data_IF_480106970057
#
_entry.id   IF_480106970057
#
_cell.length_a   1.000
_cell.length_b   1.000
_cell.length_c   1.000
_cell.angle_alpha   90.00
_cell.angle_beta   90.00
_cell.angle_gamma   90.00
#
_symmetry.space_group_name_H-M   'P 1'
#
loop_
_entity.id
_entity.type
_entity.pdbx_description
1 polymer ?
#
# COMPACT_ATOMS: atom_id res chain seq x y z
N UNK A 1 11.34 -23.06 -31.29
CA UNK A 1 11.72 -23.90 -30.02
C UNK A 1 11.50 -23.39 -28.50
N UNK A 2 10.68 -24.06 -27.82
CA UNK A 2 10.57 -23.69 -26.19
C UNK A 2 11.43 -23.96 -25.69
N UNK A 3 12.00 -23.09 -25.01
CA UNK A 3 13.46 -23.24 -23.82
C UNK A 3 13.12 -22.96 -22.59
N UNK A 4 12.36 -23.96 -21.35
CA UNK A 4 11.82 -23.98 -20.64
C UNK A 4 13.17 -23.36 -19.72
N UNK A 5 13.42 -22.31 -18.85
CA UNK A 5 14.72 -21.87 -18.08
C UNK A 5 14.04 -21.72 -16.60
N UNK A 6 14.62 -22.34 -15.68
CA UNK A 6 14.44 -22.76 -14.46
C UNK A 6 15.00 -21.95 -13.67
N UNK A 7 14.78 -20.68 -13.06
CA UNK A 7 15.07 -19.54 -12.59
C UNK A 7 14.01 -18.88 -11.28
N UNK A 8 13.24 -19.45 -11.76
CA UNK A 8 12.05 -19.10 -10.73
C UNK A 8 11.42 -19.26 -9.96
N UNK A 9 11.93 -20.68 -9.14
CA UNK A 9 11.93 -21.09 -8.06
C UNK A 9 12.23 -20.66 -6.68
N UNK A 10 13.45 -19.86 -6.52
CA UNK A 10 14.51 -19.03 -6.19
C UNK A 10 13.66 -18.43 -4.97
N UNK A 11 12.58 -17.57 -5.19
CA UNK A 11 12.12 -16.40 -4.11
C UNK A 11 10.93 -16.99 -3.44
N UNK A 12 10.27 -18.21 -3.12
CA UNK A 12 9.91 -19.17 -2.29
C UNK A 12 10.34 -18.99 -1.35
N UNK A 13 11.41 -19.39 -1.11
CA UNK A 13 12.60 -19.58 -0.13
C UNK A 13 12.95 -18.61 1.04
N UNK A 14 13.20 -17.55 0.28
CA UNK A 14 13.36 -16.39 1.02
C UNK A 14 12.66 -15.44 2.00
N UNK A 15 11.55 -16.22 1.28
CA UNK A 15 10.41 -15.59 2.41
C UNK A 15 9.76 -16.48 3.66
N UNK A 16 10.06 -17.98 3.19
CA UNK A 16 10.44 -18.88 4.20
C UNK A 16 11.28 -18.69 5.23
N UNK A 17 12.76 -18.42 4.89
CA UNK A 17 13.65 -17.83 5.52
C UNK A 17 13.53 -16.85 6.07
N UNK A 18 12.83 -15.55 5.95
CA UNK A 18 12.24 -14.65 6.83
C UNK A 18 11.70 -14.76 7.64
N UNK A 19 10.61 -16.06 7.75
CA UNK A 19 9.66 -16.19 8.75
C UNK A 19 10.52 -16.71 9.59
N UNK A 20 11.39 -17.81 9.22
CA UNK A 20 12.51 -18.61 10.26
C UNK A 20 13.34 -17.76 10.68
N UNK A 21 13.64 -16.88 10.69
CA UNK A 21 15.12 -16.09 11.66
C UNK A 21 14.14 -15.16 12.47
N UNK A 22 12.96 -15.45 12.72
CA UNK A 22 11.77 -14.76 13.86
C UNK A 22 12.05 -15.77 14.91
N UNK A 23 12.18 -17.34 14.36
CA UNK A 23 11.99 -18.37 15.19
C UNK A 23 13.15 -19.02 15.51
N UNK A 24 14.08 -18.89 16.78
CA UNK A 24 14.04 -19.99 17.35
C UNK A 24 13.25 -21.10 18.13
N UNK A 25 13.59 -22.06 17.29
CA UNK A 25 12.99 -23.52 18.29
C UNK A 25 11.57 -24.40 17.21
N UNK A 26 11.86 -25.57 17.31
CA UNK A 26 10.73 -26.83 17.32
C UNK A 26 9.73 -26.57 16.27
N UNK A 27 9.97 -27.47 15.15
CA UNK A 27 9.29 -27.96 14.09
C UNK A 27 9.17 -29.15 15.07
N UNK A 28 6.97 -29.88 14.62
CA UNK A 28 6.98 -31.16 14.19
C UNK A 28 5.55 -30.84 13.33
N UNK A 29 5.22 -32.20 12.98
CA UNK A 29 4.55 -32.61 12.14
C UNK A 29 2.93 -32.99 11.79
N UNK A 30 2.48 -32.31 10.92
CA UNK A 30 0.67 -32.79 10.54
C UNK A 30 0.47 -33.45 9.73
N UNK A 31 -0.16 -34.37 9.33
CA UNK A 31 -0.16 -35.50 7.90
C UNK A 31 -1.35 -35.44 7.00
N UNK A 32 -1.40 -35.64 5.71
CA UNK A 32 -2.34 -34.81 4.51
C UNK A 32 -3.79 -35.25 4.63
N UNK A 33 -4.19 -34.54 3.92
CA UNK A 33 -6.02 -34.44 4.14
C UNK A 33 -6.23 -34.43 2.66
N UNK A 34 -7.49 -35.23 2.01
CA UNK A 34 -7.23 -35.66 0.78
C UNK A 34 -8.18 -35.09 0.27
N UNK A 35 -8.11 -34.57 -1.16
CA UNK A 35 -9.44 -34.00 -1.72
C UNK A 35 -10.69 -34.59 -2.24
N UNK A 36 -11.42 -34.75 -2.64
CA UNK A 36 -13.23 -34.71 -3.27
C UNK A 36 -13.36 -34.06 -4.25
N UNK A 37 -13.13 -34.54 -5.03
CA UNK A 37 -13.73 -34.58 -6.76
C UNK A 37 -15.08 -34.20 -6.90
N UNK A 38 -15.98 -33.81 -6.81
CA UNK A 38 -17.06 -34.45 -7.91
C UNK A 38 -17.91 -32.75 -8.51
N UNK A 39 -17.88 -32.43 -9.55
CA UNK A 39 -18.70 -31.44 -10.64
C UNK A 39 -20.47 -31.90 -10.68
N UNK A 40 -21.14 -31.08 -10.01
CA UNK A 40 -22.72 -31.20 -10.36
C UNK A 40 -23.22 -29.37 -10.76
N UNK A 41 -23.75 -29.86 -11.76
CA UNK A 41 -24.91 -28.95 -12.37
C UNK A 41 -25.68 -27.61 -11.77
N UNK A 42 -25.25 -26.49 -11.91
CA UNK A 42 -26.21 -25.07 -11.17
C UNK A 42 -27.32 -25.02 -11.60
N UNK A 43 -28.49 -25.07 -10.89
CA UNK A 43 -29.86 -24.66 -11.25
C UNK A 43 -29.54 -23.48 -10.80
N UNK A 44 -30.74 -22.51 -11.27
CA UNK A 44 -30.97 -21.00 -11.25
C UNK A 44 -31.40 -20.32 -9.78
N UNK A 45 -31.35 -21.39 -8.86
CA UNK A 45 -31.63 -20.91 -6.92
C UNK A 45 -30.54 -21.30 -6.51
N UNK A 46 -29.66 -21.79 -7.32
CA UNK A 46 -28.33 -21.28 -6.11
C UNK A 46 -27.49 -20.29 -6.48
N UNK A 47 -27.99 -19.72 -7.45
CA UNK A 47 -27.10 -18.42 -7.89
C UNK A 47 -27.55 -17.43 -7.07
N UNK A 48 -29.13 -16.87 -6.62
CA UNK A 48 -29.41 -16.32 -5.73
C UNK A 48 -29.41 -16.75 -4.42
N UNK A 49 -28.53 -17.61 -4.25
CA UNK A 49 -28.50 -18.47 -2.86
C UNK A 49 -26.87 -17.86 -2.53
N UNK A 50 -26.08 -18.24 -3.65
CA UNK A 50 -24.73 -17.98 -3.55
C UNK A 50 -24.71 -16.08 -3.71
N UNK A 51 -25.73 -15.20 -4.00
CA UNK A 51 -25.52 -13.66 -4.37
C UNK A 51 -25.67 -13.65 -2.58
N UNK A 52 -26.77 -14.19 -2.14
CA UNK A 52 -27.41 -13.83 -0.34
C UNK A 52 -26.24 -14.42 0.10
N UNK A 53 -25.43 -15.26 0.15
CA UNK A 53 -24.45 -15.77 0.92
C UNK A 53 -23.06 -14.69 0.81
N UNK A 54 -23.12 -14.42 -0.35
CA UNK A 54 -22.05 -13.36 -0.54
C UNK A 54 -22.30 -12.25 -0.15
N UNK A 55 -23.64 -11.71 -0.32
CA UNK A 55 -23.68 -10.47 0.48
C UNK A 55 -23.60 -10.32 1.98
N UNK A 56 -24.14 -11.37 2.47
CA UNK A 56 -24.48 -11.70 4.15
C UNK A 56 -22.78 -11.69 4.67
N UNK A 57 -22.06 -12.84 3.69
CA UNK A 57 -20.64 -12.67 4.47
C UNK A 57 -19.93 -11.46 4.44
N UNK A 58 -19.75 -10.92 2.85
CA UNK A 58 -19.32 -9.47 2.42
C UNK A 58 -19.84 -8.36 3.69
N UNK A 59 -21.24 -8.15 4.06
CA UNK A 59 -21.52 -7.38 5.30
C UNK A 59 -20.86 -7.78 6.91
N UNK A 60 -21.14 -9.32 7.32
CA UNK A 60 -20.22 -9.60 8.02
C UNK A 60 -18.29 -9.43 8.32
N UNK A 61 -18.08 -9.36 7.05
CA UNK A 61 -16.72 -8.89 6.70
C UNK A 61 -16.36 -7.22 7.01
N UNK A 62 -17.20 -6.93 6.48
CA UNK A 62 -17.09 -5.27 6.80
C UNK A 62 -17.29 -4.94 8.25
N UNK A 63 -18.24 -5.38 9.36
CA UNK A 63 -18.53 -5.30 10.32
C UNK A 63 -17.08 -5.65 11.46
N UNK A 64 -16.26 -6.43 10.99
CA UNK A 64 -14.96 -6.86 11.52
C UNK A 64 -13.97 -6.26 10.76
N UNK A 65 -13.39 -5.97 9.72
CA UNK A 65 -12.64 -5.03 8.95
C UNK A 65 -12.70 -3.57 9.48
N UNK A 66 -14.30 -3.10 9.68
CA UNK A 66 -13.87 -1.75 10.24
C UNK A 66 -13.42 -1.41 11.35
N UNK A 67 -13.41 -2.70 12.60
CA UNK A 67 -12.08 -2.56 13.99
C UNK A 67 -11.21 -3.01 13.80
N UNK A 68 -10.79 -3.50 12.38
CA UNK A 68 -9.19 -3.92 12.79
C UNK A 68 -8.96 -2.98 11.29
N UNK A 69 -9.04 -1.94 10.67
CA UNK A 69 -8.91 -0.74 9.67
C UNK A 69 -8.82 0.85 10.79
N UNK A 70 -7.58 1.30 11.25
CA UNK A 70 -7.91 2.75 12.08
C UNK A 70 -7.31 3.60 11.04
N UNK A 71 -7.93 4.65 11.29
CA UNK A 71 -7.88 5.81 11.06
C UNK A 71 -7.24 6.84 11.77
N UNK A 72 -5.56 7.49 11.44
CA UNK A 72 -4.91 8.39 12.46
C UNK A 72 -4.59 9.46 12.04
N UNK A 73 -5.42 10.11 12.22
CA UNK A 73 -5.32 11.97 11.93
C UNK A 73 -4.17 12.33 12.80
N UNK A 74 -3.29 12.83 12.55
CA UNK A 74 -2.00 13.73 12.65
C UNK A 74 -2.21 15.21 12.15
N UNK A 75 -1.91 16.00 13.23
CA UNK A 75 -1.85 17.41 13.16
C UNK A 75 -0.55 18.44 14.20
N UNK A 76 -0.22 17.78 15.15
CA UNK A 76 0.53 18.71 15.94
C UNK A 76 2.17 18.04 15.46
N UNK A 77 2.67 19.24 15.50
CA UNK A 77 4.21 18.96 14.78
C UNK A 77 4.81 18.80 16.18
N UNK A 78 4.60 19.03 17.23
CA UNK A 78 5.34 19.34 18.25
C UNK A 78 4.50 18.11 19.20
N UNK A 79 4.03 17.48 18.83
CA UNK A 79 3.71 15.85 19.93
C UNK A 79 3.25 14.89 18.19
N UNK A 80 4.47 14.44 17.66
CA UNK A 80 4.44 13.93 16.39
C UNK A 80 3.54 12.41 16.61
N UNK A 81 3.38 11.60 18.03
CA UNK A 81 2.93 10.32 18.17
C UNK A 81 1.33 10.38 18.50
N UNK A 82 1.22 11.97 18.80
CA UNK A 82 -0.61 11.98 19.36
C UNK A 82 -0.89 11.98 17.96
N UNK A 83 -2.23 11.08 18.33
CA UNK A 83 -3.30 11.30 17.17
C UNK A 83 -4.44 11.36 17.35
N UNK A 84 -5.46 11.41 16.49
CA UNK A 84 -7.09 11.81 16.76
C UNK A 84 -7.62 10.24 16.03
N UNK A 85 -8.12 9.82 16.38
CA UNK A 85 -8.87 8.41 15.79
C UNK A 85 -10.66 8.77 14.76
N UNK A 86 -10.13 8.00 13.65
CA UNK A 86 -11.39 9.08 12.66
C UNK A 86 -11.90 8.11 12.66
N UNK A 87 -13.55 7.72 12.90
CA UNK A 87 -14.46 6.66 13.09
C UNK A 87 -15.50 7.18 11.74
N UNK A 88 -15.45 6.34 10.53
CA UNK A 88 -16.31 6.27 9.12
C UNK A 88 -17.65 7.02 9.51
N UNK A 89 -18.33 6.25 10.35
CA UNK A 89 -19.66 6.38 10.86
C UNK A 89 -19.60 8.11 11.20
N UNK A 90 -18.74 8.54 12.55
CA UNK A 90 -18.79 10.03 12.77
C UNK A 90 -18.49 10.87 11.96
N UNK A 91 -18.20 10.50 10.97
CA UNK A 91 -17.51 11.80 9.93
C UNK A 91 -18.09 12.96 9.68
N UNK A 92 -19.58 12.82 9.75
CA UNK A 92 -20.82 13.86 9.95
C UNK A 92 -20.43 14.66 11.30
N UNK A 93 -19.62 14.68 12.20
CA UNK A 93 -19.43 15.58 13.36
C UNK A 93 -18.08 16.16 12.99
N UNK A 94 -18.26 17.32 13.36
CA UNK A 94 -17.42 18.52 13.34
C UNK A 94 -15.99 17.80 14.08
N UNK A 95 -14.89 18.06 13.56
CA UNK A 95 -13.38 17.31 13.33
C UNK A 95 -12.09 18.14 13.61
N UNK A 96 -12.19 18.73 14.57
CA UNK A 96 -11.29 20.21 15.68
C UNK A 96 -10.24 20.13 15.25
N UNK A 97 -9.31 19.04 14.82
CA UNK A 97 -7.88 19.17 14.06
C UNK A 97 -8.02 18.92 12.13
N UNK A 98 -9.09 18.86 11.72
CA UNK A 98 -9.59 18.78 10.30
C UNK A 98 -9.52 20.09 9.91
N UNK A 99 -9.50 20.00 8.31
CA UNK A 99 -9.32 21.30 7.55
C UNK A 99 -10.12 20.97 6.23
N UNK A 100 -11.17 21.16 5.97
CA UNK A 100 -11.47 20.41 4.68
C UNK A 100 -10.94 21.64 3.23
N UNK A 101 -10.56 22.19 3.42
CA UNK A 101 -9.53 23.19 2.16
C UNK A 101 -8.33 22.61 1.89
N UNK A 102 -7.34 21.88 2.84
CA UNK A 102 -6.41 21.42 2.53
C UNK A 102 -6.55 20.24 1.97
N UNK A 103 -5.36 19.94 1.29
CA UNK A 103 -4.54 18.49 1.13
C UNK A 103 -4.87 17.52 2.04
N UNK A 104 -5.53 16.58 1.82
CA UNK A 104 -5.46 15.05 2.63
C UNK A 104 -4.22 14.01 1.95
N UNK A 105 -3.30 13.86 2.87
CA UNK A 105 -2.20 12.53 2.61
C UNK A 105 -2.77 11.33 3.04
N UNK A 106 -3.25 10.37 2.81
CA UNK A 106 -3.63 9.22 3.23
C UNK A 106 -2.02 8.17 3.28
N UNK A 107 -1.40 7.68 4.41
CA UNK A 107 -0.59 6.70 4.37
C UNK A 107 -0.93 5.56 4.96
N UNK A 108 -0.05 4.23 4.42
CA UNK A 108 -1.00 3.31 3.94
C UNK A 108 0.24 1.88 3.91
N UNK A 109 0.65 1.61 4.96
CA UNK A 109 1.99 0.47 5.35
C UNK A 109 1.74 -0.82 4.40
N UNK A 110 3.31 -1.44 4.92
CA UNK A 110 2.88 -3.00 4.54
C UNK A 110 2.51 -4.05 4.96
N UNK A 111 3.02 -5.11 4.44
CA UNK A 111 3.35 -6.35 5.43
C UNK A 111 4.30 -6.04 6.63
N UNK A 112 3.75 -7.27 7.47
CA UNK A 112 4.40 -7.06 8.73
C UNK A 112 4.51 -5.33 9.41
N UNK A 113 3.97 -4.67 8.85
CA UNK A 113 4.28 -3.11 9.62
C UNK A 113 3.15 -2.72 9.63
N UNK A 114 3.22 -1.35 10.46
CA UNK A 114 2.05 -1.18 11.20
C UNK A 114 2.49 0.53 11.63
N UNK A 115 1.27 1.59 12.08
CA UNK A 115 2.13 3.05 12.46
C UNK A 115 2.72 3.55 12.79
N UNK A 116 3.62 2.85 13.81
CA UNK A 116 4.74 3.19 14.12
C UNK A 116 6.56 2.58 13.60
N UNK A 117 6.05 2.03 12.01
CA UNK A 117 7.14 1.46 11.26
C UNK A 117 7.68 2.85 10.85
N UNK A 118 8.32 2.52 10.10
CA UNK A 118 9.93 3.50 9.82
C UNK A 118 9.16 4.04 8.80
N UNK A 119 8.22 3.56 7.38
CA UNK A 119 7.34 3.91 6.11
C UNK A 119 6.45 5.29 7.35
N UNK A 120 5.82 5.16 7.42
CA UNK A 120 4.78 5.48 8.01
C UNK A 120 5.48 6.72 9.30
N UNK A 121 5.93 6.68 9.79
CA UNK A 121 6.84 8.05 10.78
C UNK A 121 7.83 8.62 9.64
N UNK A 122 8.44 8.01 8.96
CA UNK A 122 9.22 8.73 8.37
C UNK A 122 8.35 9.78 7.14
N UNK A 123 7.56 9.00 6.57
CA UNK A 123 7.01 10.14 5.72
C UNK A 123 5.29 11.26 6.36
N UNK A 124 5.06 10.66 7.54
CA UNK A 124 4.53 11.56 8.64
C UNK A 124 5.35 12.53 9.37
N UNK A 125 6.31 12.45 9.50
CA UNK A 125 7.06 13.50 10.20
C UNK A 125 7.46 14.36 9.37
N UNK A 126 7.97 14.05 8.07
CA UNK A 126 8.19 14.95 7.34
C UNK A 126 7.63 16.00 6.93
N UNK A 127 5.99 15.87 7.07
CA UNK A 127 4.83 16.87 6.67
C UNK A 127 4.81 17.41 7.78
N UNK A 128 4.65 17.11 9.16
CA UNK A 128 4.34 18.09 10.58
C UNK A 128 5.52 18.67 10.16
N UNK A 129 7.16 18.57 10.09
CA UNK A 129 8.13 19.25 10.18
C UNK A 129 7.84 20.70 9.20
N UNK A 130 7.44 20.12 7.92
CA UNK A 130 6.94 21.17 6.80
C UNK A 130 6.24 21.94 7.58
N UNK A 131 5.11 21.39 8.14
CA UNK A 131 4.30 22.32 8.90
C UNK A 131 4.97 23.99 9.67
N UNK A 132 5.58 22.97 10.79
CA UNK A 132 6.64 23.42 11.68
C UNK A 132 7.65 24.27 11.16
N UNK A 133 8.21 24.31 10.34
CA UNK A 133 9.38 24.95 9.07
C UNK A 133 8.30 25.85 8.75
N UNK A 134 7.04 25.96 8.46
CA UNK A 134 5.80 27.11 8.08
C UNK A 134 5.65 27.54 8.84
N UNK A 135 6.03 27.88 10.21
CA UNK A 135 5.56 28.53 11.44
C UNK A 135 4.18 28.17 12.26
N UNK A 136 4.51 26.45 12.38
CA UNK A 136 3.19 25.58 12.45
C UNK A 136 1.75 25.88 12.07
N UNK A 137 2.00 26.83 10.42
CA UNK A 137 0.55 26.97 9.91
C UNK A 137 0.31 25.38 9.65
N UNK A 138 -1.17 25.14 9.69
CA UNK A 138 -1.39 23.83 9.02
C UNK A 138 -1.47 23.80 7.73
N UNK A 139 -0.88 22.73 6.90
CA UNK A 139 -0.85 22.44 4.92
C UNK A 139 -1.23 21.51 4.78
N UNK A 140 -1.57 20.25 5.79
CA UNK A 140 -1.96 19.25 5.12
C UNK A 140 -3.26 18.47 6.37
N UNK A 141 -4.00 17.74 5.40
CA UNK A 141 -4.44 16.76 6.75
C UNK A 141 -3.97 14.96 6.43
N UNK A 142 -2.81 14.99 7.69
CA UNK A 142 -2.16 13.91 7.54
C UNK A 142 -2.99 12.33 8.15
N UNK A 143 -3.12 11.52 7.61
CA UNK A 143 -4.42 10.08 7.81
C UNK A 143 -3.15 8.97 7.65
N UNK A 144 -3.12 8.50 8.71
CA UNK A 144 -2.29 7.38 8.78
C UNK A 144 -3.33 5.89 8.68
N UNK A 145 -3.20 4.76 7.65
CA UNK A 145 -3.91 4.09 7.94
C UNK A 145 -3.20 2.74 8.58
N UNK A 146 -3.69 2.29 9.73
CA UNK A 146 -2.87 1.15 10.08
C UNK A 146 -4.18 -0.05 10.31
N UNK A 147 -3.53 -1.13 9.39
CA UNK A 147 -4.31 -2.47 9.26
C UNK A 147 -3.29 -3.25 9.29
N UNK A 148 -2.63 -3.28 10.37
CA UNK A 148 -1.36 -4.41 11.14
C UNK A 148 -2.13 -5.46 10.88
N UNK A 149 -3.74 -5.88 12.04
CA UNK A 149 -4.14 -7.24 11.98
C UNK A 149 -4.23 -7.74 11.02
N UNK A 150 -4.39 -7.21 9.97
CA UNK A 150 -5.07 -7.96 8.56
C UNK A 150 -3.52 -7.74 7.50
N UNK A 151 -2.05 -6.95 8.08
CA UNK A 151 -0.97 -7.08 7.38
C UNK A 151 -0.16 -8.13 7.54
N UNK A 152 -0.35 -9.27 7.86
CA UNK A 152 0.59 -10.06 8.35
C UNK A 152 0.59 -10.25 10.02
N UNK A 153 0.69 -11.75 10.57
CA UNK A 153 1.01 -11.71 11.94
C UNK A 153 2.32 -12.47 12.25
N UNK A 154 2.88 -13.12 13.71
CA UNK A 154 3.88 -13.43 14.13
C UNK A 154 4.23 -15.31 13.29
N UNK A 155 3.32 -15.33 12.25
CA UNK A 155 3.59 -16.83 11.54
C UNK A 155 3.75 -16.08 10.17
N UNK A 156 3.87 -14.56 9.72
CA UNK A 156 4.13 -14.41 8.43
C UNK A 156 3.49 -14.71 7.41
N UNK A 157 1.99 -14.84 7.66
CA UNK A 157 1.37 -15.23 6.67
C UNK A 157 0.76 -14.32 5.27
N UNK A 158 2.04 -14.73 4.29
CA UNK A 158 1.70 -13.27 3.42
C UNK A 158 0.99 -13.23 2.29
N UNK A 159 0.13 -14.80 2.22
CA UNK A 159 -1.00 -14.94 1.33
C UNK A 159 -2.07 -14.84 2.17
N UNK A 160 -2.64 -14.66 3.15
CA UNK A 160 -3.85 -13.96 3.95
C UNK A 160 -3.50 -12.39 3.94
N UNK A 161 -2.28 -11.49 3.70
CA UNK A 161 -2.26 -10.58 3.65
C UNK A 161 -2.15 -10.24 2.54
N UNK A 162 -2.09 -10.74 1.36
CA UNK A 162 -2.67 -10.23 0.07
C UNK A 162 -4.11 -10.49 0.16
N UNK A 163 -4.76 -11.32 0.50
CA UNK A 163 -6.17 -11.58 0.50
C UNK A 163 -6.86 -10.48 0.87
N UNK A 164 -6.23 -9.57 1.99
CA UNK A 164 -6.95 -8.70 2.97
C UNK A 164 -6.78 -7.36 2.38
N UNK A 165 -5.79 -7.56 1.33
CA UNK A 165 -5.57 -6.47 0.09
C UNK A 165 -7.27 -5.00 -0.24
N UNK A 166 -7.66 -6.33 -1.16
CA UNK A 166 -9.06 -5.74 -1.56
C UNK A 166 -10.37 -5.17 -0.78
N UNK A 167 -10.55 -6.26 0.41
CA UNK A 167 -11.03 -5.63 1.73
C UNK A 167 -10.76 -4.56 2.29
N UNK A 168 -9.33 -4.35 2.62
CA UNK A 168 -8.83 -2.93 2.66
C UNK A 168 -8.82 -1.91 2.20
N UNK A 169 -8.68 -1.95 1.13
CA UNK A 169 -8.94 -0.95 0.15
C UNK A 169 -10.82 -0.50 -0.15
N UNK A 170 -11.27 -1.15 -0.01
CA UNK A 170 -12.46 -0.61 0.17
C UNK A 170 -13.00 0.06 0.99
N UNK A 171 -12.56 -0.42 2.38
CA UNK A 171 -12.71 0.08 3.64
C UNK A 171 -12.10 1.54 3.34
N UNK A 172 -11.34 2.08 2.95
CA UNK A 172 -10.57 2.96 3.25
C UNK A 172 -11.07 4.05 1.87
N UNK A 173 -11.64 3.18 0.65
CA UNK A 173 -12.24 3.82 -0.51
C UNK A 173 -13.75 4.68 0.31
N UNK A 174 -14.44 3.69 1.29
CA UNK A 174 -15.72 4.10 1.52
C UNK A 174 -15.23 5.11 2.61
N UNK A 175 -14.44 5.24 3.45
CA UNK A 175 -13.66 6.31 4.22
C UNK A 175 -13.58 7.80 3.59
N UNK A 176 -12.35 7.37 2.12
CA UNK A 176 -12.70 8.59 1.60
C UNK A 176 -13.99 9.00 0.65
N UNK A 177 -15.07 7.93 0.25
CA UNK A 177 -16.33 8.54 -0.09
C UNK A 177 -17.21 9.57 1.22
N UNK A 178 -17.16 9.10 2.22
CA UNK A 178 -17.63 9.29 3.31
C UNK A 178 -16.92 11.03 3.71
N UNK A 179 -15.85 11.21 3.09
CA UNK A 179 -14.94 12.05 3.22
C UNK A 179 -15.80 13.26 2.51
N UNK A 180 -15.95 13.13 1.56
CA UNK A 180 -16.13 13.67 0.58
C UNK A 180 -17.99 13.93 0.75
N UNK A 181 -18.41 12.82 1.65
CA UNK A 181 -20.25 13.07 1.63
C UNK A 181 -20.56 14.26 2.60
N UNK A 182 -19.22 14.25 3.55
CA UNK A 182 -19.90 14.96 5.10
C UNK A 182 -19.08 16.00 4.56
N UNK A 183 -18.60 16.47 3.54
CA UNK A 183 -17.92 18.15 3.39
C UNK A 183 -16.69 17.72 4.40
N UNK A 184 -16.36 16.69 4.79
CA UNK A 184 -14.65 16.83 5.04
C UNK A 184 -13.53 17.37 3.83
N UNK A 185 -13.81 17.22 2.40
CA UNK A 185 -13.08 17.37 1.44
C UNK A 185 -13.87 18.14 0.34
N UNK A 186 -13.78 19.04 -0.19
CA UNK A 186 -14.18 19.94 -1.53
C UNK A 186 -14.51 18.89 -2.78
N UNK A 187 -13.32 18.25 -3.25
CA UNK A 187 -13.13 17.30 -3.84
C UNK A 187 -12.08 16.25 -3.84
N UNK A 188 -11.88 14.89 -4.76
CA UNK A 188 -11.47 13.78 -4.48
C UNK A 188 -10.05 14.24 -5.33
N UNK A 189 -9.66 15.29 -5.84
CA UNK A 189 -8.84 15.76 -6.41
C UNK A 189 -7.29 16.16 -5.21
N UNK A 190 -8.10 16.10 -4.31
CA UNK A 190 -7.29 16.97 -2.74
C UNK A 190 -7.10 15.57 -2.09
N UNK A 191 -6.81 14.40 -2.62
CA UNK A 191 -6.54 13.45 -1.68
C UNK A 191 -5.26 12.52 -2.87
N UNK A 192 -4.39 12.74 -1.80
CA UNK A 192 -2.97 12.17 -2.39
C UNK A 192 -3.09 10.53 -1.53
N UNK A 193 -2.90 9.51 -1.54
CA UNK A 193 -2.92 7.88 -1.13
C UNK A 193 -1.32 8.23 -1.85
N UNK A 194 -0.67 7.37 -0.29
CA UNK A 194 0.63 7.16 -0.45
C UNK A 194 1.14 5.51 0.28
N UNK A 195 1.18 4.80 -0.70
CA UNK A 195 1.26 3.56 -0.12
C UNK A 195 2.96 2.59 -0.26
N UNK A 196 3.16 1.73 0.85
CA UNK A 196 4.71 1.28 0.60
C UNK A 196 4.19 -0.30 0.39
N UNK A 197 5.03 -0.83 -0.29
CA UNK A 197 4.86 -2.42 -0.05
C UNK A 197 3.59 -2.81 -0.43
N UNK A 198 2.80 -3.84 -0.05
CA UNK A 198 1.33 -4.14 0.15
C UNK A 198 0.63 -2.89 0.29
N UNK A 199 0.85 -2.15 0.65
CA UNK A 199 0.11 -0.81 0.83
C UNK A 199 0.06 -0.22 -0.41
N UNK A 200 1.06 -0.13 -1.29
CA UNK A 200 0.46 0.48 -2.85
C UNK A 200 -0.70 0.04 -3.29
N UNK A 201 -0.65 -1.30 -3.47
CA UNK A 201 -1.51 -2.12 -3.80
C UNK A 201 -3.38 -2.06 -2.69
N UNK A 202 -3.49 -1.41 -1.52
CA UNK A 202 -4.75 -1.01 -0.98
C UNK A 202 -4.80 -0.07 -1.68
N UNK A 203 -3.85 0.74 -1.62
CA UNK A 203 -3.91 1.99 -2.35
C UNK A 203 -4.58 1.83 -3.85
N UNK A 204 -4.13 1.05 -4.58
CA UNK A 204 -5.12 1.05 -5.73
C UNK A 204 -6.22 0.32 -5.70
N UNK A 205 -6.57 -0.47 -5.04
CA UNK A 205 -7.81 -1.02 -4.33
C UNK A 205 -8.92 0.33 -3.85
N UNK A 206 -8.51 1.02 -3.01
CA UNK A 206 -9.32 2.33 -2.37
C UNK A 206 -9.74 2.98 -3.69
N UNK A 207 -8.96 3.71 -5.00
CA UNK A 207 -8.81 4.15 -5.91
C UNK A 207 -10.08 3.61 -6.74
N UNK A 208 -9.79 2.01 -7.02
CA UNK A 208 -10.92 1.58 -8.02
C UNK A 208 -11.64 1.62 -7.08
N UNK A 209 -12.47 1.14 -5.33
CA UNK A 209 -13.78 1.60 -5.15
C UNK A 209 -13.86 3.23 -5.49
N UNK A 210 -13.27 4.02 -5.36
CA UNK A 210 -13.88 5.40 -5.15
C UNK A 210 -14.56 5.72 -6.78
N UNK A 211 -13.86 4.95 -7.96
CA UNK A 211 -14.16 4.76 -9.25
C UNK A 211 -15.68 4.28 -9.04
N UNK A 212 -15.40 3.10 -8.42
CA UNK A 212 -17.01 2.59 -8.85
C UNK A 212 -18.20 3.43 -8.02
N UNK A 213 -17.73 4.34 -7.30
CA UNK A 213 -18.96 5.24 -6.51
C UNK A 213 -19.06 6.62 -7.28
N UNK A 214 -18.11 6.88 -8.47
CA UNK A 214 -18.25 8.03 -9.07
C UNK A 214 -17.43 9.20 -8.78
N UNK A 215 -16.10 9.01 -8.31
CA UNK A 215 -14.98 9.92 -8.26
C UNK A 215 -13.74 9.04 -8.62
N UNK A 216 -12.79 10.10 -8.55
CA UNK A 216 -11.63 9.93 -8.59
C UNK A 216 -10.80 10.51 -7.78
N UNK A 217 -9.80 9.69 -7.35
CA UNK A 217 -8.51 10.31 -6.10
C UNK A 217 -7.64 11.09 -7.20
N UNK A 218 -7.13 12.57 -5.86
CA UNK A 218 -6.22 13.23 -7.24
C UNK A 218 -4.90 12.35 -7.22
N UNK A 219 -4.30 11.99 -6.90
CA UNK A 219 -2.85 10.63 -6.83
C UNK A 219 -2.90 9.67 -6.14
N UNK A 220 -2.03 8.55 -6.39
CA UNK A 220 -1.59 7.31 -6.22
C UNK A 220 -0.38 7.28 -6.31
N UNK A 221 0.64 7.23 -5.04
CA UNK A 221 2.15 7.16 -4.82
C UNK A 221 2.61 5.91 -4.00
N UNK A 222 2.64 4.86 -5.10
CA UNK A 222 3.40 3.72 -5.43
C UNK A 222 4.98 3.54 -4.75
N UNK A 223 5.15 3.54 -3.24
CA UNK A 223 6.66 3.48 -3.14
C UNK A 223 6.92 1.65 -3.17
N UNK A 224 7.52 1.30 -4.01
CA UNK A 224 8.43 -0.11 -3.87
C UNK A 224 7.18 -0.93 -4.22
N UNK A 225 5.95 -1.22 -4.73
CA UNK A 225 4.81 -1.79 -4.87
C UNK A 225 5.35 -3.41 -4.49
N UNK A 226 4.86 -3.91 -3.99
CA UNK A 226 5.18 -5.66 -3.48
C UNK A 226 5.04 -6.52 -4.80
N UNK A 227 6.20 -7.00 -5.11
CA UNK A 227 5.89 -7.96 -6.53
C UNK A 227 5.18 -9.51 -6.32
N UNK A 228 6.09 -10.12 -5.09
CA UNK A 228 5.67 -11.30 -5.09
C UNK A 228 3.52 -11.84 -4.92
N UNK A 229 3.22 -12.67 -5.43
CA UNK A 229 2.33 -12.71 -5.72
C UNK A 229 1.18 -11.89 -6.59
N UNK A 230 1.77 -10.49 -6.84
CA UNK A 230 1.04 -10.04 -7.98
C UNK A 230 1.85 -10.63 -9.38
N UNK A 231 3.10 -10.76 -9.60
CA UNK A 231 3.50 -11.31 -10.79
C UNK A 231 2.83 -12.50 -11.09
N UNK A 232 2.14 -12.88 -10.47
CA UNK A 232 2.04 -14.67 -10.93
C UNK A 232 0.48 -14.35 -11.12
N UNK A 233 -0.25 -14.17 -12.85
CA UNK A 233 -1.77 -14.09 -12.77
C UNK A 233 -2.31 -15.53 -12.51
N UNK A 234 -1.70 -16.56 -11.63
CA UNK A 234 -2.64 -17.88 -11.69
C UNK A 234 -3.72 -17.74 -10.89
N UNK A 235 -3.90 -17.05 -10.49
CA UNK A 235 -5.89 -17.15 -9.55
C UNK A 235 -5.43 -17.84 -8.20
N UNK A 236 -4.01 -17.65 -7.93
CA UNK A 236 -3.66 -18.40 -6.34
C UNK A 236 -4.47 -16.82 -5.41
N UNK A 237 -4.19 -15.82 -5.81
CA UNK A 237 -4.87 -14.81 -4.70
C UNK A 237 -5.57 -14.00 -5.33
N UNK A 238 -6.72 -13.32 -4.28
CA UNK A 238 -7.85 -12.55 -4.60
C UNK A 238 -7.12 -10.89 -4.61
N UNK A 239 -5.59 -10.69 -4.34
CA UNK A 239 -4.90 -9.45 -4.55
C UNK A 239 -5.32 -9.03 -5.84
N UNK A 240 -5.72 -7.31 -5.33
CA UNK A 240 -5.66 -6.61 -6.58
C UNK A 240 -4.52 -5.58 -7.04
N UNK A 241 -4.07 -5.95 -8.18
CA UNK A 241 -2.15 -5.21 -8.51
C UNK A 241 -2.72 -3.34 -8.49
N UNK A 242 -1.90 -2.48 -8.08
CA UNK A 242 -2.22 -1.11 -8.31
C UNK A 242 -1.95 -1.14 -9.86
N UNK A 243 -2.78 0.12 -10.36
CA UNK A 243 -3.13 0.24 -11.90
C UNK A 243 -3.00 1.82 -12.05
N UNK A 244 -2.43 2.40 -13.30
CA UNK A 244 -2.10 3.68 -13.83
C UNK A 244 -3.28 4.45 -13.50
N UNK A 245 -4.57 3.77 -14.06
CA UNK A 245 -5.92 4.56 -13.66
C UNK A 245 -6.49 4.08 -12.18
N UNK A 246 -6.31 3.55 -11.35
CA UNK A 246 -7.18 3.97 -10.16
C UNK A 246 -6.95 5.06 -9.49
N UNK A 247 -5.96 6.47 -9.87
CA UNK A 247 -6.33 8.07 -10.04
C UNK A 247 -6.21 8.91 -11.30
N UNK A 248 -6.12 9.48 -10.70
CA UNK A 248 -5.76 11.01 -11.57
C UNK A 248 -4.53 10.88 -12.29
N UNK A 249 -3.71 10.71 -11.20
CA UNK A 249 -2.41 10.24 -11.36
C UNK A 249 -1.73 9.05 -10.56
N UNK A 250 -1.00 8.45 -10.97
CA UNK A 250 -0.02 7.27 -10.47
C UNK A 250 1.62 7.09 -10.32
N UNK A 251 2.39 7.61 -9.41
CA UNK A 251 3.62 7.38 -10.06
C UNK A 251 4.36 6.04 -8.99
N UNK A 252 5.02 5.21 -9.38
CA UNK A 252 5.64 4.39 -9.09
C UNK A 252 7.12 4.51 -8.54
N UNK A 253 7.12 4.35 -7.34
CA UNK A 253 8.51 4.56 -7.51
C UNK A 253 9.64 2.83 -6.65
N UNK A 254 9.89 2.68 -7.51
CA UNK A 254 11.27 2.01 -7.57
C UNK A 254 12.70 2.03 -6.65
N UNK A 255 12.92 0.86 -5.91
CA UNK A 255 14.22 0.86 -5.05
C UNK A 255 14.42 -0.82 -5.00
N UNK A 256 13.65 -1.60 -4.90
CA UNK A 256 14.11 -3.15 -5.13
C UNK A 256 13.32 -3.37 -5.75
N UNK A 257 13.37 -3.24 -6.91
CA UNK A 257 12.98 -4.16 -8.30
C UNK A 257 12.95 -5.53 -8.52
N UNK A 258 12.19 -6.36 -9.00
CA UNK A 258 12.36 -7.62 -8.72
C UNK A 258 12.53 -8.70 -7.75
N UNK A 259 12.91 -8.27 -6.73
CA UNK A 259 13.18 -8.91 -5.38
C UNK A 259 11.77 -8.89 -4.71
N UNK A 260 11.45 -7.65 -3.74
CA UNK A 260 10.24 -7.53 -2.73
C UNK A 260 9.34 -6.35 -3.49
N UNK A 261 9.87 -5.89 -4.19
CA UNK A 261 8.86 -4.71 -5.04
C UNK A 261 8.97 -5.51 -6.61
N UNK A 262 8.08 -4.84 -7.36
CA UNK A 262 7.41 -5.62 -8.32
C UNK A 262 8.38 -4.47 -10.08
N UNK A 263 8.16 -5.51 -10.48
CA UNK A 263 9.50 -5.52 -11.82
C UNK A 263 8.07 -4.27 -12.28
N UNK A 264 7.06 -4.71 -12.78
CA UNK A 264 5.56 -4.28 -13.46
C UNK A 264 5.89 -2.90 -13.34
N UNK A 265 5.01 -2.52 -14.66
CA UNK A 265 4.80 -1.12 -14.99
C UNK A 265 3.03 -1.05 -14.62
N UNK A 266 3.38 -0.43 -13.81
CA UNK A 266 1.63 0.18 -12.76
C UNK A 266 1.17 1.75 -12.51
N UNK A 267 2.65 2.23 -12.91
CA UNK A 267 2.51 3.68 -12.87
C UNK A 267 1.61 4.41 -14.24
N UNK A 268 1.50 5.70 -14.07
CA UNK A 268 1.27 6.98 -15.30
C UNK A 268 2.94 7.22 -15.31
N UNK A 269 3.62 7.27 -14.41
CA UNK A 269 5.15 7.34 -13.90
C UNK A 269 5.69 5.97 -13.32
N UNK A 270 7.11 6.17 -13.94
CA UNK A 270 7.92 5.05 -13.15
C UNK A 270 9.50 5.37 -12.24
N UNK A 271 9.85 5.75 -11.06
CA UNK A 271 10.90 6.63 -10.77
C UNK A 271 11.83 5.22 -10.34
N UNK A 272 12.87 5.27 -10.82
CA UNK A 272 13.91 3.77 -10.94
C UNK A 272 15.13 4.85 -10.03
N UNK A 273 14.96 4.21 -8.72
CA UNK A 273 15.92 5.08 -7.34
C UNK A 273 17.62 4.16 -8.10
N UNK A 274 18.24 4.66 -8.06
CA UNK A 274 19.73 3.82 -8.46
C UNK A 274 19.48 2.77 -9.23
N UNK A 275 18.43 1.97 -9.55
CA UNK A 275 18.11 1.06 -10.67
C UNK A 275 18.46 1.38 -11.69
N UNK A 276 18.63 0.63 -12.73
CA UNK A 276 18.32 0.07 -14.33
C UNK A 276 17.12 -1.02 -14.76
N UNK A 277 16.19 -0.16 -15.47
CA UNK A 277 15.19 -1.57 -16.07
C UNK A 277 15.58 -2.37 -16.75
N UNK A 278 16.58 -2.19 -17.43
CA UNK A 278 17.33 -3.32 -18.48
C UNK A 278 17.90 -4.22 -17.69
N UNK A 279 18.41 -3.92 -16.12
CA UNK A 279 19.38 -4.80 -15.45
C UNK A 279 18.91 -6.03 -15.04
N UNK A 280 20.13 -7.20 -15.17
CA UNK A 280 19.32 -8.36 -15.03
C UNK A 280 19.90 -8.98 -13.55
N UNK A 281 20.95 -8.19 -12.65
CA UNK A 281 21.78 -8.34 -12.19
C UNK A 281 20.65 -7.52 -10.58
N UNK A 282 20.68 -8.51 -9.29
CA UNK A 282 19.81 -7.71 -7.97
C UNK A 282 20.95 -5.94 -7.99
N UNK A 283 19.75 -5.20 -7.91
CA UNK A 283 20.30 -3.96 -7.64
C UNK A 283 19.83 -3.33 -6.07
N UNK A 284 20.68 -3.30 -5.55
CA UNK A 284 21.19 -3.01 -3.89
C UNK A 284 21.16 -1.21 -3.88
N UNK A 285 20.58 -1.05 -2.95
CA UNK A 285 20.85 0.57 -2.88
C UNK A 285 22.26 0.71 -2.43
N UNK A 286 22.55 1.41 -2.67
CA UNK A 286 24.28 1.93 -2.37
C UNK A 286 24.26 2.25 -0.90
N UNK A 287 23.44 2.23 -0.06
CA UNK A 287 23.16 2.86 1.92
C UNK A 287 23.14 1.50 2.30
N UNK A 288 22.61 0.38 1.37
CA UNK A 288 22.19 -0.90 2.26
C UNK A 288 23.48 -2.03 1.74
N UNK A 289 24.31 -1.95 1.62
CA UNK A 289 25.40 -2.62 1.44
C UNK A 289 25.89 -3.31 2.58
N UNK A 290 25.22 -4.26 3.75
CA UNK A 290 25.99 -4.75 4.54
C UNK A 290 26.12 -6.36 4.79
N UNK A 291 24.69 -7.33 4.83
CA UNK A 291 24.40 -8.43 4.66
C UNK A 291 23.44 -8.69 4.08
N UNK A 292 23.66 -9.88 2.82
CA UNK A 292 22.52 -9.74 1.73
C UNK A 292 21.10 -9.68 2.19
N UNK A 293 20.29 -10.93 2.79
CA UNK A 293 18.96 -10.38 3.23
C UNK A 293 18.49 -8.71 4.10
N UNK A 294 19.82 -8.67 5.13
CA UNK A 294 19.42 -7.13 5.72
C UNK A 294 19.15 -5.99 4.50
N UNK A 295 19.85 -6.11 3.36
CA UNK A 295 20.64 -5.51 2.37
C UNK A 295 18.76 -5.25 1.63
N UNK A 296 18.22 -6.36 1.00
CA UNK A 296 16.99 -6.74 0.61
C UNK A 296 15.94 -5.41 1.11
N UNK A 297 15.86 -5.90 2.43
CA UNK A 297 15.09 -5.34 3.13
C UNK A 297 14.90 -3.62 3.51
N UNK A 298 16.14 -3.10 3.59
CA UNK A 298 16.91 -2.04 3.97
C UNK A 298 16.41 -1.35 2.44
N UNK A 299 16.74 -1.80 1.09
CA UNK A 299 16.41 -1.16 -0.06
C UNK A 299 15.20 -1.09 -0.34
N UNK A 300 14.20 -2.64 -0.32
CA UNK A 300 12.44 -1.83 0.19
C UNK A 300 12.58 -1.18 0.76
N UNK A 301 12.91 -0.52 2.08
CA UNK A 301 12.15 0.56 2.65
C UNK A 301 13.40 1.94 2.00
N UNK A 302 13.80 1.73 0.92
CA UNK A 302 14.83 3.23 0.48
C UNK A 302 13.49 4.23 0.09
N UNK A 303 12.84 3.22 -0.55
CA UNK A 303 11.88 5.04 -0.94
C UNK A 303 11.11 5.81 -0.43
N UNK A 304 10.51 4.93 1.04
CA UNK A 304 9.82 5.73 1.75
C UNK A 304 10.57 6.41 2.31
N UNK A 305 11.80 6.41 2.52
CA UNK A 305 13.25 7.66 3.26
C UNK A 305 13.42 8.61 2.26
N UNK A 306 13.38 8.05 0.73
CA UNK A 306 13.50 9.11 -0.04
C UNK A 306 12.93 10.14 -0.64
N UNK A 307 11.56 9.27 -0.44
CA UNK A 307 9.69 10.23 -0.28
C UNK A 307 9.79 11.04 0.62
N UNK A 308 10.10 10.79 1.80
CA UNK A 308 10.01 12.04 3.17
C UNK A 308 11.44 12.93 2.52
N UNK A 309 12.46 12.85 2.02
CA UNK A 309 13.83 13.81 1.93
C UNK A 309 12.88 14.58 1.18
N UNK A 310 12.13 14.23 -0.05
CA UNK A 310 11.34 15.03 -1.11
C UNK A 310 10.31 15.66 -0.86
N UNK A 311 9.95 15.34 0.47
CA UNK A 311 8.81 16.67 1.23
C UNK A 311 9.26 17.71 1.69
N UNK A 312 10.67 17.70 1.99
CA UNK A 312 11.46 18.58 3.26
C UNK A 312 12.18 19.51 1.60
N UNK A 313 12.69 18.63 0.99
CA UNK A 313 13.40 19.65 0.11
C UNK A 313 13.44 19.24 -1.38
N UNK A 314 13.19 19.84 -2.78
CA UNK A 314 13.18 20.28 -4.04
C UNK A 314 13.75 18.80 -4.18
N UNK A 315 13.59 17.27 -4.80
CA UNK A 315 14.49 16.27 -5.66
C UNK A 315 13.90 16.69 -6.62
N UNK A 316 15.02 15.95 -7.61
CA UNK A 316 14.97 16.01 -9.02
C UNK A 316 15.50 14.78 -9.34
N UNK A 317 15.37 14.13 -10.55
CA UNK A 317 15.34 13.40 -11.09
C UNK A 317 15.87 13.12 -12.58
N UNK A 318 16.20 12.45 -13.82
CA UNK A 318 16.28 12.34 -15.23
C UNK A 318 15.38 11.34 -15.69
N UNK A 319 14.74 12.11 -16.58
CA UNK A 319 13.82 10.85 -17.32
C UNK A 319 14.81 10.20 -19.03
N UNK A 320 13.96 9.44 -19.03
CA UNK A 320 15.01 8.31 -20.11
C UNK A 320 15.26 9.00 -21.50
N UNK A 321 15.04 9.90 -21.96
CA UNK A 321 14.98 11.39 -23.09
C UNK A 321 16.35 12.79 -22.30
N UNK A 322 16.66 12.14 -20.81
CA UNK A 322 17.48 13.03 -20.34
C UNK A 322 17.38 14.24 -20.56
N UNK A 323 15.92 14.28 -20.00
CA UNK A 323 15.41 15.90 -19.15
C UNK A 323 15.27 15.99 -17.91
N UNK A 324 15.50 16.70 -17.08
CA UNK A 324 15.16 17.33 -15.65
C UNK A 324 13.72 16.91 -15.36
N UNK A 325 13.57 16.35 -14.41
CA UNK A 325 12.13 15.76 -13.99
C UNK A 325 12.28 16.17 -12.66
N UNK A 326 11.42 16.72 -11.73
CA UNK A 326 11.23 16.66 -10.36
C UNK A 326 10.74 15.59 -10.01
N UNK A 327 11.14 14.78 -8.81
CA UNK A 327 10.71 13.92 -7.96
C UNK A 327 10.08 14.36 -6.78
N UNK A 328 9.38 13.32 -6.15
CA UNK A 328 7.99 12.72 -5.26
C UNK A 328 7.39 13.76 -5.34
N UNK A 329 7.36 14.35 -3.71
CA UNK A 329 6.00 15.45 -2.91
C UNK A 329 5.43 16.62 -4.40
N UNK A 330 6.49 17.07 -4.76
CA UNK A 330 6.69 18.36 -5.43
C UNK A 330 6.37 17.93 -6.56
N UNK A 331 5.92 16.86 -7.48
CA UNK A 331 5.52 16.54 -8.58
C UNK A 331 4.72 17.21 -9.23
N UNK A 332 4.73 17.80 -10.58
CA UNK A 332 3.61 18.25 -11.21
C UNK A 332 3.05 17.16 -12.03
N UNK A 333 1.48 17.37 -11.27
CA UNK A 333 0.29 16.16 -12.13
C UNK A 333 -0.03 17.09 -13.02
N UNK A 334 0.46 17.46 -14.27
CA UNK A 334 0.01 18.04 -15.47
C UNK A 334 -0.01 17.04 -16.60
#
# INVERSE_FOLDING_TARGET
MRLNSPLFLGILPIFILLSNFARGDALNSLPPKTVPTTTQITNSSNIFQNEIYEINSYSQLNQNLSEDVRFCLFSDPDNPDVYQLLQIDQLSTPLPCWNPTLPVKILIHGFLTNISSRFPENVKNAYLKKQKDHGHAKLYNIVVVDWSKLAGDWIGDYLSSINHVVPVGKTIGLFITRLLSNHKIGSYSQIHVIGHSLGAHVSGAAGGYVIEHGGKIGRISGLDPAGPLFYVKAGISQGRQLRNDDAKFVDVHHCNMGMLGTSDSVGTVQWYLNELPISREIQIQPQCETLILLDIECSHAYCPKFWALSILERRTGVTADGRMAVFGEDMNVT
#
